data_IF_732346498863
#
_entry.id   IF_732346498863
#
_cell.length_a   1.000
_cell.length_b   1.000
_cell.length_c   1.000
_cell.angle_alpha   90.00
_cell.angle_beta   90.00
_cell.angle_gamma   90.00
#
_symmetry.space_group_name_H-M   'P 1'
#
loop_
_entity.id
_entity.type
_entity.pdbx_description
1 polymer ?
#
# COMPACT_ATOMS: atom_id res chain seq x y z
N UNK A 1 2.04 -32.40 1.94
CA UNK A 1 2.45 -31.45 2.40
C UNK A 1 1.40 -30.29 2.69
N UNK A 2 1.43 -29.43 3.67
CA UNK A 2 -0.04 -28.53 3.95
C UNK A 2 1.02 -27.21 2.66
N UNK A 3 -0.09 -27.39 2.23
CA UNK A 3 -0.08 -25.58 1.18
C UNK A 3 0.36 -24.72 2.22
N UNK A 4 1.63 -24.03 2.53
CA UNK A 4 1.58 -22.82 3.05
C UNK A 4 1.34 -21.56 2.06
N UNK A 5 0.22 -21.07 2.59
CA UNK A 5 -0.23 -20.28 1.93
C UNK A 5 0.41 -18.30 2.89
N UNK A 6 1.51 -17.92 1.61
CA UNK A 6 1.67 -16.26 3.11
C UNK A 6 0.96 -15.95 2.92
N UNK A 7 0.96 -14.69 4.25
CA UNK A 7 0.33 -13.48 4.66
C UNK A 7 0.79 -13.01 3.53
N UNK A 8 -0.29 -11.84 2.76
CA UNK A 8 -0.44 -10.57 1.98
C UNK A 8 -0.23 -9.61 2.58
N UNK A 9 1.09 -8.48 2.58
CA UNK A 9 1.30 -7.52 2.57
C UNK A 9 1.33 -6.39 1.95
N UNK A 10 -0.03 -5.23 1.81
CA UNK A 10 0.31 -3.71 1.12
C UNK A 10 0.38 -2.80 1.87
N UNK A 11 1.22 -1.84 1.10
CA UNK A 11 1.49 -0.31 1.74
C UNK A 11 0.49 0.38 1.34
N UNK A 12 -0.35 1.32 2.21
CA UNK A 12 -0.92 2.50 1.19
C UNK A 12 -0.29 3.59 2.41
N UNK A 13 0.06 4.53 1.15
CA UNK A 13 0.91 6.03 1.41
C UNK A 13 -0.13 7.02 1.58
N UNK A 14 -0.29 7.53 2.30
CA UNK A 14 -1.66 8.45 2.32
C UNK A 14 -0.97 10.02 1.75
N UNK A 15 -1.85 11.14 1.66
CA UNK A 15 -1.60 12.34 1.27
C UNK A 15 -0.82 12.89 2.73
N UNK A 16 -0.41 14.33 2.13
CA UNK A 16 0.11 14.69 3.51
C UNK A 16 -1.16 15.48 3.80
N UNK A 17 -2.05 15.99 4.99
CA UNK A 17 -2.87 16.32 5.96
C UNK A 17 -2.47 18.34 5.74
N UNK A 18 -3.47 18.71 5.97
CA UNK A 18 -3.20 20.18 6.00
C UNK A 18 -2.68 20.42 7.02
N UNK A 19 -2.49 20.14 8.06
CA UNK A 19 -1.63 20.41 9.03
C UNK A 19 -0.17 20.22 8.75
N UNK A 20 0.50 19.41 8.17
CA UNK A 20 1.50 18.89 7.61
C UNK A 20 2.36 19.57 6.64
N UNK A 21 1.15 20.03 5.50
CA UNK A 21 1.21 21.06 4.47
C UNK A 21 1.80 22.55 5.51
N UNK A 22 1.04 23.29 6.34
CA UNK A 22 1.31 24.35 6.89
C UNK A 22 2.28 24.46 8.17
N UNK A 23 3.26 23.14 8.46
CA UNK A 23 3.60 23.09 8.97
C UNK A 23 5.30 22.87 8.08
N UNK A 24 5.04 22.79 6.42
CA UNK A 24 6.43 22.61 5.57
C UNK A 24 6.84 21.36 5.98
N UNK A 25 6.31 20.20 6.38
CA UNK A 25 6.36 18.59 6.13
C UNK A 25 6.92 18.28 4.71
N UNK A 26 7.74 17.42 4.48
CA UNK A 26 8.36 17.24 3.47
C UNK A 26 8.00 15.61 3.22
N UNK A 27 7.73 15.38 2.12
CA UNK A 27 7.06 14.34 1.56
C UNK A 27 8.47 13.19 2.05
N UNK A 28 8.59 12.11 3.13
CA UNK A 28 9.88 11.18 3.34
C UNK A 28 9.67 9.66 2.43
N UNK A 29 8.56 9.53 1.72
CA UNK A 29 8.17 8.22 0.84
C UNK A 29 8.30 7.87 -0.65
N UNK A 30 8.56 7.80 -1.14
CA UNK A 30 8.47 7.41 -1.97
C UNK A 30 8.33 6.09 -3.00
N UNK A 31 7.00 6.09 -3.83
CA UNK A 31 6.38 5.60 -4.45
C UNK A 31 6.75 4.58 -5.73
N UNK A 32 7.04 3.30 -5.97
CA UNK A 32 7.22 2.55 -7.06
C UNK A 32 6.01 1.56 -7.29
N UNK A 33 4.99 2.41 -7.69
CA UNK A 33 3.98 1.18 -7.70
C UNK A 33 4.11 0.11 -8.74
N UNK A 34 4.84 0.21 -9.84
CA UNK A 34 4.60 -0.81 -10.70
C UNK A 34 5.82 -1.74 -10.31
N UNK A 35 6.70 -1.51 -9.29
CA UNK A 35 7.53 -2.47 -8.81
C UNK A 35 7.51 -2.78 -7.11
N UNK A 36 5.88 -2.57 -6.73
CA UNK A 36 5.82 -3.17 -5.30
C UNK A 36 6.56 -2.38 -4.26
N UNK A 37 6.89 -1.20 -4.43
CA UNK A 37 8.40 -0.84 -4.11
C UNK A 37 7.91 0.39 -3.34
N UNK A 38 8.61 0.82 -2.50
CA UNK A 38 9.20 2.28 -1.55
C UNK A 38 10.25 2.21 -1.23
N UNK A 39 10.68 4.03 -1.28
CA UNK A 39 11.81 4.27 -0.59
C UNK A 39 11.06 5.40 0.51
N UNK A 40 12.05 5.08 1.61
CA UNK A 40 12.21 6.39 2.75
C UNK A 40 13.48 6.11 3.07
N UNK A 41 14.18 7.62 3.12
CA UNK A 41 15.10 8.42 3.04
C UNK A 41 16.14 6.84 2.93
N UNK A 42 15.90 6.86 1.06
CA UNK A 42 17.07 6.32 0.48
C UNK A 42 17.10 4.58 0.55
N UNK A 43 16.16 4.01 1.57
CA UNK A 43 16.18 2.72 1.91
C UNK A 43 14.73 2.24 1.10
N UNK A 44 15.67 0.72 0.45
CA UNK A 44 14.20 0.49 -0.87
C UNK A 44 13.30 -0.99 0.23
N UNK A 45 12.21 -0.89 -0.11
CA UNK A 45 11.32 -2.01 0.78
C UNK A 45 10.37 -2.41 -0.51
N UNK A 46 10.40 -3.50 -0.49
CA UNK A 46 8.79 -4.33 -1.17
C UNK A 46 8.25 -5.29 -0.59
N UNK A 47 7.15 -5.28 -1.19
CA UNK A 47 5.63 -5.86 -0.43
C UNK A 47 5.10 -6.44 -1.81
N UNK A 48 3.49 -6.98 -1.41
CA UNK A 48 3.06 -8.12 -2.52
C UNK A 48 2.07 -6.39 -3.12
N UNK A 49 1.86 -5.31 -2.93
CA UNK A 49 1.32 -4.06 -3.35
C UNK A 49 1.55 -2.79 -3.09
N UNK A 50 1.29 -2.38 -3.33
CA UNK A 50 2.06 -0.43 -2.84
C UNK A 50 0.66 0.52 -3.60
N UNK A 51 -0.12 1.27 -2.68
CA UNK A 51 -1.19 2.09 -2.81
C UNK A 51 -0.44 3.53 -2.57
N UNK A 52 -0.42 4.08 -3.70
CA UNK A 52 0.13 5.85 -3.64
C UNK A 52 -1.04 6.73 -3.00
N UNK A 53 -0.72 8.10 -2.48
CA UNK A 53 -1.58 9.14 -2.35
C UNK A 53 -3.05 8.94 -3.06
N UNK A 54 -2.70 9.07 -4.34
CA UNK A 54 -3.84 9.03 -5.46
C UNK A 54 -4.49 7.82 -5.57
N UNK A 55 -3.94 6.66 -4.82
CA UNK A 55 -5.08 5.38 -5.07
C UNK A 55 -6.51 5.74 -4.55
N UNK A 56 -7.60 5.25 -4.98
CA UNK A 56 -8.53 5.54 -4.46
C UNK A 56 -8.98 4.06 -3.62
N UNK A 57 -10.36 4.62 -2.53
CA UNK A 57 -10.63 3.41 -1.89
C UNK A 57 -11.31 2.40 -2.24
N UNK A 58 -11.92 2.53 -3.39
CA UNK A 58 -12.33 1.27 -4.44
C UNK A 58 -11.27 0.45 -5.03
N UNK A 59 -10.09 0.62 -5.56
CA UNK A 59 -8.74 0.50 -5.80
C UNK A 59 -8.88 -0.57 -4.72
N UNK A 60 -8.49 0.22 -3.61
CA UNK A 60 -7.46 -0.55 -2.23
C UNK A 60 -8.95 -1.91 -2.00
N UNK A 61 -10.17 -1.67 -2.15
CA UNK A 61 -10.93 -2.56 -1.61
C UNK A 61 -10.84 -3.74 -2.79
N UNK A 62 -10.67 -3.34 -4.07
CA UNK A 62 -10.92 -4.65 -4.66
C UNK A 62 -9.72 -5.17 -4.91
N UNK A 63 -8.57 -5.04 -4.68
CA UNK A 63 -7.27 -5.72 -4.46
C UNK A 63 -6.85 -6.31 -3.31
N UNK A 64 -7.72 -6.02 -1.83
CA UNK A 64 -7.58 -6.74 -1.04
C UNK A 64 -8.45 -6.99 -0.15
N UNK A 65 -9.41 -6.17 0.27
CA UNK A 65 -10.59 -6.95 0.98
C UNK A 65 -11.66 -7.48 0.14
N UNK A 66 -12.08 -7.37 -1.33
CA UNK A 66 -12.89 -8.44 -2.38
C UNK A 66 -12.60 -9.51 -2.61
N UNK A 67 -11.19 -10.24 -2.80
CA UNK A 67 -10.59 -11.59 -2.57
C UNK A 67 -10.59 -12.11 -1.75
N UNK A 68 -10.51 -11.57 -0.64
CA UNK A 68 -10.81 -11.92 0.98
C UNK A 68 -12.11 -12.93 1.03
N UNK A 69 -13.66 -11.63 0.87
CA UNK A 69 -14.83 -12.03 0.85
C UNK A 69 -15.28 -13.06 -0.01
N UNK A 70 -14.92 -13.20 -1.31
CA UNK A 70 -14.92 -14.58 -2.07
C UNK A 70 -14.93 -15.25 -1.81
N UNK A 71 -13.25 -15.60 -0.89
CA UNK A 71 -12.91 -16.57 -0.33
C UNK A 71 -13.38 -17.41 0.77
N UNK A 72 -14.13 -16.26 1.52
CA UNK A 72 -15.34 -16.31 2.81
C UNK A 72 -16.47 -17.90 2.26
N UNK A 73 -17.30 -17.54 1.67
CA UNK A 73 -18.29 -17.89 0.90
C UNK A 73 -17.88 -19.17 -0.48
N UNK A 74 -17.07 -19.46 -0.37
CA UNK A 74 -16.65 -20.54 -1.39
C UNK A 74 -16.33 -21.59 -0.32
#
# INVERSE_FOLDING_TARGET
MAEVIPVRVAIRVRPLNSREKAENSQECVQCFVEQSQISINGKMFTFDSIFDPTTSQETIYDACAAPLLEKIFD
#
